data_IF_464413322935
#
_entry.id   IF_464413322935
#
_cell.length_a   1.000
_cell.length_b   1.000
_cell.length_c   1.000
_cell.angle_alpha   90.00
_cell.angle_beta   90.00
_cell.angle_gamma   90.00
#
_symmetry.space_group_name_H-M   'P 1'
#
loop_
_entity.id
_entity.type
_entity.pdbx_description
1 polymer ?
#
# COMPACT_ATOMS: atom_id res chain seq x y z
N UNK A 1 -20.67 -0.78 1.62
CA UNK A 1 -19.45 -1.41 2.89
C UNK A 1 -17.65 -0.29 2.13
N UNK A 2 -17.74 0.19 3.14
CA UNK A 2 -16.10 0.72 3.28
C UNK A 2 -15.26 -0.18 3.48
N UNK A 3 -14.21 -0.15 2.41
CA UNK A 3 -13.14 -0.86 1.91
C UNK A 3 -11.52 -0.74 3.42
N UNK A 4 -11.62 -2.30 3.91
CA UNK A 4 -10.55 -2.18 4.81
C UNK A 4 -9.20 -1.79 4.53
N UNK A 5 -8.99 -1.27 3.52
CA UNK A 5 -7.66 -0.95 3.32
C UNK A 5 -8.43 0.91 2.41
N UNK A 6 -6.70 1.36 3.08
CA UNK A 6 -6.58 3.16 2.85
C UNK A 6 -6.74 3.39 1.86
N UNK A 7 -6.68 2.67 0.96
CA UNK A 7 -6.90 2.80 -0.95
C UNK A 7 -8.38 3.36 -0.79
N UNK A 8 -9.30 2.70 -0.68
CA UNK A 8 -10.20 2.56 -0.82
C UNK A 8 -11.39 3.67 0.04
N UNK A 9 -10.57 3.93 1.00
CA UNK A 9 -11.03 5.18 2.02
C UNK A 9 -10.36 6.15 1.25
N UNK A 10 -8.69 6.78 0.46
CA UNK A 10 -8.47 8.41 -0.14
C UNK A 10 -9.23 8.11 -1.14
N UNK A 11 -9.30 7.20 -1.98
CA UNK A 11 -10.23 7.38 -3.27
C UNK A 11 -11.19 8.68 -3.70
N UNK A 12 -12.01 9.08 -2.75
CA UNK A 12 -13.01 9.63 -2.39
C UNK A 12 -12.56 11.24 -1.90
N UNK A 13 -11.36 11.55 -1.89
CA UNK A 13 -10.57 12.89 -1.10
C UNK A 13 -10.32 13.64 -2.65
N UNK A 14 -10.92 14.68 -3.17
CA UNK A 14 -10.99 15.43 -3.99
C UNK A 14 -9.69 16.52 -3.67
N UNK A 15 -9.02 16.64 -2.35
CA UNK A 15 -8.33 17.63 -2.46
C UNK A 15 -7.09 17.33 -1.90
N UNK A 16 -6.16 16.21 -3.21
CA UNK A 16 -5.11 15.95 -3.01
C UNK A 16 -3.81 17.36 -3.40
N UNK A 17 -3.29 17.42 -2.73
CA UNK A 17 -2.30 18.50 -2.84
C UNK A 17 -1.07 17.43 -3.94
N UNK A 18 -0.25 18.53 -4.10
CA UNK A 18 0.53 18.03 -5.13
C UNK A 18 2.03 17.39 -5.23
N UNK A 19 1.57 17.78 -3.72
CA UNK A 19 3.16 16.35 -3.15
C UNK A 19 1.98 14.95 -2.62
N UNK A 20 1.14 15.06 -2.64
CA UNK A 20 0.64 13.62 -2.31
C UNK A 20 0.12 12.94 -3.69
N UNK A 21 0.09 13.66 -4.71
CA UNK A 21 0.12 13.29 -6.09
C UNK A 21 1.58 12.52 -6.82
N UNK A 22 2.49 13.87 -6.30
CA UNK A 22 4.24 13.35 -6.75
C UNK A 22 4.34 11.46 -6.06
N UNK A 23 3.95 11.41 -4.53
CA UNK A 23 3.76 10.28 -3.94
C UNK A 23 3.12 8.79 -4.46
N UNK A 24 1.85 9.75 -5.01
CA UNK A 24 1.49 8.85 -5.69
C UNK A 24 1.93 7.85 -6.92
N UNK A 25 2.04 9.01 -7.87
CA UNK A 25 2.62 8.37 -8.82
C UNK A 25 3.62 7.68 -8.88
N UNK A 26 4.72 8.26 -7.91
CA UNK A 26 5.97 7.14 -7.46
C UNK A 26 5.10 5.54 -7.50
N UNK A 27 4.30 5.48 -6.47
CA UNK A 27 3.80 4.30 -6.02
C UNK A 27 3.50 3.54 -6.62
N UNK A 28 2.52 4.25 -7.82
CA UNK A 28 1.81 3.20 -9.09
C UNK A 28 2.65 3.28 -10.39
N UNK A 29 4.18 4.09 -10.30
CA UNK A 29 5.21 3.65 -11.13
C UNK A 29 5.71 2.31 -11.28
N UNK A 30 6.47 2.13 -9.30
CA UNK A 30 7.00 1.14 -8.74
C UNK A 30 5.77 -0.50 -9.19
N UNK A 31 4.72 0.07 -9.24
CA UNK A 31 3.64 -1.46 -9.30
C UNK A 31 3.65 -1.66 -10.63
N UNK A 32 3.18 -1.10 -11.60
CA UNK A 32 3.49 -1.24 -12.90
C UNK A 32 5.18 -1.18 -13.71
N UNK A 33 5.85 -1.11 -13.01
CA UNK A 33 7.37 -1.54 -13.57
C UNK A 33 7.31 -2.84 -12.92
N UNK A 34 6.88 -3.21 -11.92
CA UNK A 34 7.21 -4.96 -11.27
C UNK A 34 5.70 -5.80 -12.00
N UNK A 35 4.80 -5.21 -12.26
CA UNK A 35 3.66 -5.94 -12.81
C UNK A 35 4.16 -6.27 -14.51
N UNK A 36 5.21 -5.36 -14.70
CA UNK A 36 5.31 -5.78 -16.21
C UNK A 36 6.68 -6.51 -16.49
N UNK A 37 7.19 -6.40 -14.81
CA UNK A 37 8.40 -7.31 -15.21
C UNK A 37 7.90 -8.65 -15.32
N UNK A 38 6.96 -9.36 -14.29
CA UNK A 38 6.64 -10.27 -14.15
C UNK A 38 5.98 -10.93 -14.63
N UNK A 39 4.92 -10.29 -15.86
CA UNK A 39 3.91 -10.93 -16.48
C UNK A 39 4.46 -10.19 -17.87
N UNK A 40 5.08 -9.40 -18.03
CA UNK A 40 5.34 -9.11 -19.88
C UNK A 40 4.42 -7.09 -19.68
N UNK A 41 4.36 -6.38 -20.36
CA UNK A 41 4.43 -5.12 -21.04
C UNK A 41 3.01 -5.57 -21.71
N UNK A 42 2.36 -6.01 -21.99
CA UNK A 42 0.91 -5.81 -22.73
C UNK A 42 -0.20 -6.24 -21.42
N UNK A 43 -0.67 -5.32 -21.52
CA UNK A 43 -1.73 -5.14 -20.34
C UNK A 43 -3.61 -6.14 -20.70
N UNK A 44 -3.42 -6.81 -22.11
CA UNK A 44 -4.38 -7.65 -22.09
C UNK A 44 -3.96 -9.05 -21.73
N UNK A 45 -3.02 -9.24 -22.07
CA UNK A 45 -2.60 -10.52 -21.55
C UNK A 45 -1.87 -10.33 -20.09
N UNK A 46 -1.84 -9.58 -19.43
CA UNK A 46 -1.25 -9.50 -17.59
C UNK A 46 -2.50 -8.37 -16.88
N UNK A 47 -3.16 -9.06 -16.64
CA UNK A 47 -4.19 -8.42 -15.64
C UNK A 47 -3.83 -7.52 -14.07
N UNK A 48 -2.39 -8.32 -13.42
CA UNK A 48 -1.72 -7.25 -12.61
C UNK A 48 -1.17 -5.99 -13.26
N UNK A 49 -0.44 -6.06 -14.73
CA UNK A 49 -0.46 -4.38 -15.61
C UNK A 49 -1.69 -4.16 -15.55
N UNK A 50 -2.55 -4.17 -16.20
CA UNK A 50 -3.89 -3.72 -16.22
C UNK A 50 -4.35 -2.89 -14.94
N UNK A 51 -4.49 -3.46 -14.24
CA UNK A 51 -4.88 -3.31 -12.70
C UNK A 51 -4.03 -2.05 -12.35
N UNK A 52 -2.77 -2.14 -12.31
CA UNK A 52 -1.80 -1.45 -12.11
C UNK A 52 -2.09 0.07 -13.12
N UNK A 53 -2.33 -0.11 -14.32
CA UNK A 53 -2.07 0.79 -15.30
C UNK A 53 -3.67 1.81 -14.14
N UNK A 54 -4.75 0.59 -14.49
CA UNK A 54 -6.00 1.80 -13.84
C UNK A 54 -6.00 2.53 -12.81
N UNK A 55 -5.56 1.85 -11.88
CA UNK A 55 -4.71 2.65 -10.90
C UNK A 55 -4.11 3.99 -11.46
N UNK A 56 -3.19 4.30 -12.20
CA UNK A 56 -2.19 4.80 -12.60
C UNK A 56 -3.10 6.27 -12.90
N UNK A 57 -4.46 5.87 -14.12
CA UNK A 57 -5.12 6.80 -14.38
C UNK A 57 -6.04 6.88 -13.77
N UNK A 58 -6.41 6.69 -12.55
CA UNK A 58 -7.58 6.85 -11.16
C UNK A 58 -6.81 7.77 -10.74
N UNK A 59 -5.16 7.55 -10.87
CA UNK A 59 -4.94 8.94 -9.71
C UNK A 59 -4.20 10.23 -11.01
N UNK A 60 -4.91 9.78 -12.18
CA UNK A 60 -4.61 10.73 -13.42
C UNK A 60 -3.33 11.46 -13.51
N UNK A 61 -2.06 10.28 -13.43
CA UNK A 61 -1.04 10.02 -14.35
C UNK A 61 -0.37 10.34 -15.56
N UNK A 62 0.17 10.60 -16.22
CA UNK A 62 0.10 11.13 -17.73
C UNK A 62 0.31 10.46 -18.43
N UNK A 63 0.01 9.84 -19.45
CA UNK A 63 0.44 8.33 -20.72
C UNK A 63 1.86 8.02 -20.89
N UNK A 64 2.45 9.18 -20.75
CA UNK A 64 3.82 9.21 -20.97
C UNK A 64 4.73 8.63 -20.02
N UNK A 65 4.44 8.75 -18.45
CA UNK A 65 4.80 8.30 -17.15
C UNK A 65 4.89 6.93 -17.72
N UNK A 66 3.04 6.59 -17.59
CA UNK A 66 2.33 4.77 -17.82
C UNK A 66 3.91 4.13 -18.33
N UNK A 67 4.03 4.60 -19.44
CA UNK A 67 4.60 4.12 -20.70
C UNK A 67 5.70 3.76 -20.44
N UNK A 68 6.47 4.61 -19.90
CA UNK A 68 8.02 5.03 -19.52
C UNK A 68 7.98 3.77 -18.08
N UNK A 69 7.14 3.83 -17.10
CA UNK A 69 6.95 2.61 -16.13
C UNK A 69 6.56 0.87 -16.98
N UNK A 70 6.45 1.03 -18.03
CA UNK A 70 5.68 -0.38 -18.63
C UNK A 70 7.39 -1.05 -19.45
N UNK A 71 8.05 -0.17 -19.93
CA UNK A 71 9.28 -0.38 -20.85
C UNK A 71 10.60 -0.47 -19.33
N UNK A 72 10.02 0.56 -18.74
CA UNK A 72 11.08 0.02 -17.34
C UNK A 72 11.03 -1.20 -17.25
N UNK A 73 9.98 -1.49 -16.55
CA UNK A 73 9.45 -3.43 -16.09
C UNK A 73 9.96 -4.20 -17.29
N UNK A 74 9.50 -4.21 -18.80
CA UNK A 74 9.98 -5.08 -19.68
C UNK A 74 11.63 -4.92 -20.26
N UNK A 75 12.26 -4.11 -19.60
CA UNK A 75 13.85 -4.32 -20.02
C UNK A 75 14.20 -3.40 -20.61
N UNK A 76 13.27 -2.41 -21.68
CA UNK A 76 13.28 -1.50 -22.62
C UNK A 76 13.94 -0.35 -22.60
N UNK A 77 13.95 0.13 -21.12
CA UNK A 77 14.92 0.91 -20.32
C UNK A 77 16.04 0.83 -19.41
N UNK A 78 16.88 2.18 -19.93
CA UNK A 78 18.40 2.57 -18.94
C UNK A 78 18.00 1.92 -17.04
N UNK A 79 18.81 0.80 -16.61
CA UNK A 79 18.54 0.52 -15.08
C UNK A 79 17.55 -0.52 -14.97
N UNK A 80 17.89 -1.48 -14.48
CA UNK A 80 17.06 -2.73 -14.07
C UNK A 80 17.62 -2.29 -12.53
N UNK A 81 16.56 -1.49 -12.12
CA UNK A 81 16.61 -1.61 -10.37
C UNK A 81 15.82 -2.54 -10.22
N UNK A 82 16.11 -3.72 -9.23
CA UNK A 82 15.54 -4.69 -8.92
C UNK A 82 14.32 -4.12 -7.59
N UNK A 83 13.28 -4.36 -8.21
CA UNK A 83 12.36 -4.19 -6.74
C UNK A 83 12.03 -5.18 -6.25
N UNK A 84 11.85 -5.53 -5.22
CA UNK A 84 11.08 -6.42 -4.81
C UNK A 84 9.67 -6.30 -3.92
N UNK A 85 9.21 -7.13 -4.14
CA UNK A 85 7.79 -7.32 -3.46
C UNK A 85 8.20 -8.10 -1.89
N UNK A 86 7.00 -7.35 -1.17
CA UNK A 86 7.25 -7.98 0.46
C UNK A 86 6.45 -7.32 1.43
N UNK A 87 5.51 -8.60 1.93
CA UNK A 87 4.57 -7.87 3.02
C UNK A 87 5.30 -7.84 5.05
N UNK A 88 4.79 -6.83 5.09
CA UNK A 88 5.02 -6.48 6.32
C UNK A 88 3.79 -6.74 7.31
N UNK A 89 3.74 -7.39 8.67
CA UNK A 89 2.83 -7.65 9.06
C UNK A 89 2.58 -7.40 10.40
N UNK A 90 1.76 -6.62 11.46
CA UNK A 90 2.01 -6.19 12.57
C UNK A 90 0.57 -5.92 12.92
N UNK A 91 0.86 -5.14 14.60
CA UNK A 91 -0.05 -5.08 15.51
C UNK A 91 -0.16 -3.43 15.73
N UNK A 92 -1.44 -2.87 16.00
CA UNK A 92 -1.77 -1.72 16.53
C UNK A 92 -1.39 -1.82 18.12
N UNK A 93 -2.01 -0.59 18.68
CA UNK A 93 -1.30 -0.63 20.48
C UNK A 93 -2.68 -1.10 20.83
N UNK A 94 -3.68 -1.40 19.97
CA UNK A 94 -4.73 -2.29 20.76
C UNK A 94 -4.89 -3.72 20.32
N UNK A 95 -3.85 -4.16 19.45
CA UNK A 95 -3.89 -5.48 18.64
C UNK A 95 -4.85 -5.40 17.54
N UNK A 96 -4.89 -4.23 16.67
CA UNK A 96 -5.16 -4.25 15.70
C UNK A 96 -4.64 -4.79 14.73
N UNK A 97 -5.20 -5.84 13.62
CA UNK A 97 -3.99 -6.75 12.76
C UNK A 97 -3.87 -5.27 11.35
N UNK A 98 -2.66 -5.31 10.95
CA UNK A 98 -2.22 -4.56 9.70
C UNK A 98 -1.40 -5.61 8.69
N UNK A 99 -1.79 -5.56 7.69
CA UNK A 99 -1.17 -6.44 6.27
C UNK A 99 -0.91 -5.36 5.75
N UNK A 100 0.32 -5.25 4.78
CA UNK A 100 0.96 -3.84 4.66
C UNK A 100 1.69 -4.37 3.34
N UNK A 101 1.63 -4.37 2.08
CA UNK A 101 2.03 -4.56 0.45
C UNK A 101 3.07 -3.32 0.45
N UNK A 102 3.93 -3.97 0.36
CA UNK A 102 5.50 -3.35 -0.18
C UNK A 102 5.72 -3.50 -1.54
N UNK A 103 6.57 -2.15 -2.07
CA UNK A 103 7.86 -2.27 -2.93
C UNK A 103 8.51 -1.75 -2.76
N UNK A 104 10.16 -2.12 -3.01
CA UNK A 104 11.09 -1.52 -2.32
C UNK A 104 12.40 -1.97 -2.80
N UNK A 105 13.67 -1.57 -3.46
CA UNK A 105 14.40 -1.84 -3.63
C UNK A 105 15.57 -2.23 -2.67
N UNK A 106 15.55 -2.33 -1.41
CA UNK A 106 16.14 -2.38 -0.11
C UNK A 106 14.90 -3.00 0.87
N UNK A 107 15.03 -4.58 1.32
CA UNK A 107 14.51 -4.57 2.08
C UNK A 107 14.44 -4.79 3.65
N UNK A 108 15.92 -4.18 3.70
CA UNK A 108 16.54 -4.10 5.06
C UNK A 108 15.90 -2.63 5.61
N UNK A 109 15.89 -1.01 4.91
CA UNK A 109 15.92 0.26 4.77
C UNK A 109 14.40 -0.11 5.22
N UNK A 110 13.35 -0.31 4.37
CA UNK A 110 12.28 -0.84 4.69
C UNK A 110 11.68 -1.15 5.86
N UNK A 111 12.19 -2.27 6.45
CA UNK A 111 11.77 -3.21 7.64
C UNK A 111 12.43 -2.18 8.46
N UNK A 112 13.39 -1.22 8.85
CA UNK A 112 13.60 -0.79 9.68
C UNK A 112 12.56 0.31 10.12
N UNK A 113 12.55 1.31 8.95
CA UNK A 113 11.16 2.41 8.78
C UNK A 113 10.28 1.86 9.00
N UNK A 114 9.38 0.64 9.26
CA UNK A 114 7.92 0.33 8.79
C UNK A 114 8.18 -0.08 10.95
N UNK A 115 9.01 -0.74 10.63
CA UNK A 115 8.88 -1.20 12.63
C UNK A 115 8.96 0.44 12.94
N UNK A 116 9.68 1.21 12.84
CA UNK A 116 10.19 2.51 13.93
C UNK A 116 8.56 3.35 13.58
N UNK A 117 7.93 3.35 12.60
CA UNK A 117 6.47 3.98 12.37
C UNK A 117 5.34 3.27 13.05
N UNK A 118 5.24 1.40 12.77
CA UNK A 118 4.60 0.83 14.20
C UNK A 118 5.08 1.36 15.47
N UNK A 119 6.14 1.40 16.16
CA UNK A 119 6.38 1.70 17.45
C UNK A 119 6.36 3.23 17.97
N UNK A 120 6.28 3.92 16.96
CA UNK A 120 6.06 5.31 17.75
C UNK A 120 4.24 5.21 17.90
N UNK A 121 3.90 4.91 17.33
CA UNK A 121 2.35 4.23 17.31
C UNK A 121 1.88 3.37 18.64
N UNK A 122 2.72 3.18 19.39
CA UNK A 122 2.50 2.12 20.07
C UNK A 122 2.27 0.73 19.95
N UNK A 123 2.68 0.35 18.27
CA UNK A 123 2.43 -0.36 17.98
C UNK A 123 3.28 -1.43 17.74
N UNK A 124 3.36 -2.75 17.13
CA UNK A 124 4.79 -3.73 16.56
C UNK A 124 4.90 -4.18 15.54
N UNK A 125 6.08 -4.50 14.71
CA UNK A 125 5.65 -5.49 13.70
C UNK A 125 6.12 -7.09 13.69
N UNK A 126 5.25 -7.57 13.59
CA UNK A 126 5.02 -9.27 13.48
C UNK A 126 6.55 -9.75 12.62
N UNK A 127 6.06 -11.18 12.76
CA UNK A 127 6.65 -11.92 11.76
C UNK A 127 6.30 -12.26 10.58
N UNK A 128 6.92 -12.88 9.22
CA UNK A 128 5.30 -13.55 8.37
C UNK A 128 4.56 -14.43 8.79
N UNK A 129 3.24 -14.19 8.67
CA UNK A 129 2.22 -14.81 8.81
C UNK A 129 1.53 -14.63 10.13
N UNK A 130 2.20 -13.46 11.20
CA UNK A 130 1.51 -13.25 12.18
C UNK A 130 -0.32 -12.60 11.86
N UNK A 131 -0.54 -12.01 10.91
CA UNK A 131 -1.92 -11.52 10.59
C UNK A 131 -2.57 -12.16 9.06
N UNK A 132 -1.93 -12.79 8.75
CA UNK A 132 -2.05 -12.89 7.42
C UNK A 132 -3.05 -14.04 6.95
N UNK A 133 -3.57 -14.61 8.26
CA UNK A 133 -5.01 -15.76 8.41
C UNK A 133 -5.99 -14.58 8.58
N UNK A 134 -6.14 -13.63 8.84
CA UNK A 134 -7.14 -12.48 9.08
C UNK A 134 -7.44 -12.18 7.73
N UNK A 135 -6.48 -11.82 7.04
CA UNK A 135 -6.63 -11.35 5.52
C UNK A 135 -6.79 -12.18 4.44
N UNK A 136 -7.05 -13.54 4.52
CA UNK A 136 -7.38 -14.55 3.47
C UNK A 136 -8.56 -14.83 3.50
N UNK A 137 -8.95 -15.14 2.05
CA UNK A 137 -8.15 -14.81 1.02
C UNK A 137 -8.20 -13.73 0.30
N UNK A 138 -9.15 -12.93 0.61
CA UNK A 138 -9.19 -11.16 -0.18
C UNK A 138 -8.49 -10.22 1.17
N UNK A 139 -7.59 -9.99 1.06
CA UNK A 139 -7.20 -8.72 1.84
C UNK A 139 -7.91 -7.28 2.18
N UNK A 140 -8.84 -7.19 1.23
CA UNK A 140 -10.12 -5.87 1.72
C UNK A 140 -11.34 -6.62 2.54
N UNK A 141 -11.47 -7.82 2.90
CA UNK A 141 -12.98 -8.07 3.21
C UNK A 141 -12.32 -9.08 4.88
N UNK A 142 -11.29 -8.56 6.08
CA UNK A 142 -10.81 -9.21 7.17
C UNK A 142 -11.99 -10.61 7.57
N UNK A 143 -11.37 -11.08 8.02
CA UNK A 143 -12.31 -12.57 8.52
C UNK A 143 -12.86 -11.97 9.66
N UNK A 144 -12.32 -11.17 10.40
CA UNK A 144 -12.83 -10.55 11.85
C UNK A 144 -12.85 -9.11 12.17
N UNK A 145 -13.50 -8.39 12.76
CA UNK A 145 -13.14 -7.02 13.08
C UNK A 145 -12.94 -6.75 14.35
N UNK A 146 -12.09 -5.30 14.48
CA UNK A 146 -11.71 -5.25 15.91
C UNK A 146 -12.80 -3.18 15.97
N UNK A 147 -13.75 -3.54 17.41
CA UNK A 147 -14.11 -2.05 17.44
C UNK A 147 -13.53 -1.26 18.80
N UNK A 148 -13.19 -0.30 17.83
CA UNK A 148 -12.57 1.09 18.60
C UNK A 148 -13.16 1.65 19.30
N UNK A 149 -13.44 1.70 20.49
CA UNK A 149 -14.12 2.63 21.55
C UNK A 149 -13.14 3.83 22.22
N UNK A 150 -12.05 3.58 21.95
CA UNK A 150 -11.43 4.60 22.69
C UNK A 150 -10.37 5.87 21.44
N UNK A 151 -10.87 7.21 21.71
CA UNK A 151 -10.48 8.36 21.44
C UNK A 151 -9.12 8.01 20.46
N UNK A 152 -8.42 8.37 21.86
CA UNK A 152 -6.97 8.22 22.03
C UNK A 152 -6.22 7.32 21.22
N UNK A 153 -6.77 5.78 21.25
CA UNK A 153 -6.38 4.46 20.66
C UNK A 153 -6.76 4.98 18.91
N UNK A 154 -7.69 5.63 18.84
CA UNK A 154 -8.10 5.96 17.05
C UNK A 154 -7.04 6.94 16.97
N UNK A 155 -6.89 8.01 17.66
CA UNK A 155 -5.68 9.23 17.04
C UNK A 155 -4.47 7.93 16.97
N UNK A 156 -3.96 7.38 17.30
CA UNK A 156 -2.75 6.91 17.16
C UNK A 156 -2.94 5.52 16.02
N UNK A 157 -4.14 5.11 15.93
CA UNK A 157 -4.18 4.26 14.40
C UNK A 157 -4.45 4.91 13.37
N UNK A 158 -4.76 6.27 13.21
CA UNK A 158 -4.87 7.24 12.06
C UNK A 158 -3.32 7.84 12.00
N UNK A 159 -2.88 8.08 12.50
CA UNK A 159 -1.66 8.28 13.08
C UNK A 159 -0.73 7.48 12.66
N UNK A 160 -0.79 6.55 12.88
CA UNK A 160 -0.22 5.13 12.06
C UNK A 160 -0.45 4.77 10.73
N UNK A 161 -1.85 5.04 10.17
CA UNK A 161 -1.84 4.81 8.99
C UNK A 161 -1.90 6.04 8.08
N UNK A 162 -1.60 6.98 8.44
CA UNK A 162 -1.10 8.15 7.73
C UNK A 162 0.54 8.46 7.18
N UNK A 163 1.49 7.54 8.39
CA UNK A 163 3.06 7.66 8.59
C UNK A 163 2.53 6.28 7.31
N UNK A 164 2.32 5.42 7.56
CA UNK A 164 2.49 4.05 6.88
C UNK A 164 2.07 4.50 5.51
N UNK A 165 1.13 5.21 4.55
CA UNK A 165 0.85 6.04 3.55
C UNK A 165 1.17 6.83 3.22
N UNK A 166 2.17 7.71 3.80
CA UNK A 166 3.32 8.24 3.61
C UNK A 166 4.52 7.92 3.24
N UNK A 167 5.05 6.78 3.15
CA UNK A 167 5.98 5.85 2.96
C UNK A 167 6.37 5.02 1.95
N UNK A 168 7.07 5.94 1.33
CA UNK A 168 6.99 5.90 -0.30
C UNK A 168 7.34 4.29 -1.00
N UNK A 169 7.80 3.48 -0.37
CA UNK A 169 8.04 1.71 -0.74
C UNK A 169 5.77 1.45 -0.41
N UNK A 170 5.59 1.79 0.47
CA UNK A 170 4.27 0.88 0.92
C UNK A 170 2.90 1.15 -0.16
N UNK A 171 2.56 0.67 -0.75
CA UNK A 171 1.42 0.28 -1.92
C UNK A 171 -0.02 0.22 -1.24
N UNK A 172 -0.30 -0.78 -0.35
CA UNK A 172 -1.64 -0.90 0.14
C UNK A 172 -1.59 -1.19 1.63
N UNK A 173 -2.24 -0.96 2.69
CA UNK A 173 -2.58 -1.23 3.97
C UNK A 173 -4.01 -1.63 3.74
N UNK A 174 -3.93 -3.33 4.69
CA UNK A 174 -5.11 -3.35 5.16
C UNK A 174 -4.78 -3.63 6.34
N UNK A 175 -6.04 -3.40 7.14
CA UNK A 175 -6.36 -3.80 8.78
C UNK A 175 -7.83 -3.87 9.01
N UNK A 176 -7.83 -4.78 10.05
CA UNK A 176 -9.20 -5.43 10.73
C UNK A 176 -9.72 -4.18 11.55
N UNK A 177 -10.16 -3.30 11.52
CA UNK A 177 -10.83 -1.96 12.07
C UNK A 177 -11.43 -1.01 11.58
N UNK A 178 -12.62 -0.65 12.14
CA UNK A 178 -13.76 -0.10 11.63
C UNK A 178 -12.85 1.74 12.01
N UNK A 179 -12.98 2.54 10.85
CA UNK A 179 -13.12 3.43 10.83
C UNK A 179 -14.12 4.56 10.81
N UNK A 180 -14.26 5.55 11.39
CA UNK A 180 -15.47 6.00 11.39
C UNK A 180 -15.66 6.66 10.44
N UNK A 181 -16.72 6.98 9.73
CA UNK A 181 -17.57 7.30 8.67
C UNK A 181 -17.39 8.94 8.77
N UNK A 182 -16.50 9.38 7.66
CA UNK A 182 -16.20 10.97 7.81
C UNK A 182 -17.84 11.72 7.61
N UNK A 183 -18.39 12.54 8.42
CA UNK A 183 -19.06 12.98 8.21
C UNK A 183 -19.16 13.98 6.90
#
# INVERSE_FOLDING_TARGET
>A
MSGHSKWSQIKRDKGMNDSKRSKVFSKVSKAITVAARNGGGDPDANPALRLAIEKAKEARMPKDNIERAVKKGTGEGSGSEMFYEVVYEGYGPGGEAFYIKAITDNKNRTVAEIRNIFGKAGGSLGNAGSTAYIFSPDPENPAFTIDISDIEQFTRLEKLLDELDNHDDVQDIFFNFDLPEEE
#
